data_IF_849548554402
#
_entry.id   IF_849548554402
#
_cell.length_a   1.000
_cell.length_b   1.000
_cell.length_c   1.000
_cell.angle_alpha   90.00
_cell.angle_beta   90.00
_cell.angle_gamma   90.00
#
_symmetry.space_group_name_H-M   'P 1'
#
loop_
_entity.id
_entity.type
_entity.pdbx_description
1 polymer ?
#
# COMPACT_ATOMS: atom_id res chain seq x y z
N UNK A 1 6.79 30.33 5.39
CA UNK A 1 7.54 29.06 5.45
C UNK A 1 7.23 27.76 4.80
N UNK A 2 5.74 27.86 4.49
CA UNK A 2 5.31 26.24 3.52
C UNK A 2 5.49 26.44 2.39
N UNK A 3 6.06 28.15 1.51
CA UNK A 3 6.74 27.96 0.48
C UNK A 3 7.71 27.25 -0.23
N UNK A 4 8.36 27.21 1.18
CA UNK A 4 9.96 26.21 0.71
C UNK A 4 10.29 25.19 1.60
N UNK A 5 8.83 24.50 2.22
CA UNK A 5 8.82 22.98 1.51
C UNK A 5 8.51 22.41 0.32
N UNK A 6 7.79 22.86 0.00
CA UNK A 6 6.81 22.28 -1.21
C UNK A 6 8.54 22.97 -2.49
N UNK A 7 9.19 23.81 -2.84
CA UNK A 7 10.33 23.31 -3.31
C UNK A 7 11.05 22.41 -2.93
N UNK A 8 11.13 21.90 -1.97
CA UNK A 8 12.22 20.76 -1.61
C UNK A 8 11.97 19.40 -2.11
N UNK A 9 10.45 19.24 -2.01
CA UNK A 9 10.00 18.04 -3.29
C UNK A 9 10.21 18.00 -4.29
N UNK A 10 10.18 19.26 -5.07
CA UNK A 10 9.86 19.76 -6.34
C UNK A 10 11.53 19.28 -6.86
N UNK A 11 12.34 19.42 -6.08
CA UNK A 11 13.98 19.40 -6.20
C UNK A 11 14.67 18.24 -6.61
N UNK A 12 13.93 17.41 -5.90
CA UNK A 12 14.73 15.50 -6.38
C UNK A 12 13.94 14.61 -7.36
N UNK A 13 13.21 15.25 -7.96
CA UNK A 13 12.34 14.01 -8.40
C UNK A 13 12.94 14.35 -10.54
N UNK A 14 13.48 13.49 -10.62
CA UNK A 14 13.40 13.38 -12.30
C UNK A 14 12.03 13.06 -12.67
N UNK A 15 11.97 13.36 -13.75
CA UNK A 15 10.63 12.75 -14.12
C UNK A 15 9.92 11.58 -14.31
N UNK A 16 8.75 11.22 -13.33
CA UNK A 16 8.67 9.80 -13.43
C UNK A 16 8.14 9.30 -15.29
N UNK A 17 8.94 8.13 -15.64
CA UNK A 17 8.49 8.13 -17.11
C UNK A 17 7.29 7.55 -16.59
N UNK A 18 6.27 8.21 -17.49
CA UNK A 18 4.43 7.62 -17.75
C UNK A 18 4.22 6.21 -17.67
N UNK A 19 2.86 5.85 -17.05
CA UNK A 19 2.69 4.26 -17.27
C UNK A 19 2.46 4.10 -18.62
N UNK A 20 1.95 5.12 -19.37
CA UNK A 20 2.22 4.90 -21.11
C UNK A 20 3.48 4.36 -21.77
N UNK A 21 4.50 3.94 -20.84
CA UNK A 21 5.85 3.32 -21.13
C UNK A 21 5.21 1.56 -21.31
N UNK A 22 4.19 1.17 -21.10
CA UNK A 22 4.07 -0.02 -21.83
C UNK A 22 3.97 -1.09 -20.52
N UNK A 23 4.15 -0.47 -19.07
CA UNK A 23 4.25 -1.55 -17.89
C UNK A 23 2.96 -1.70 -17.29
N UNK A 24 2.70 -2.64 -16.64
CA UNK A 24 1.50 -2.90 -15.61
C UNK A 24 2.35 -2.29 -14.13
N UNK A 25 1.97 -1.23 -13.40
CA UNK A 25 2.71 -1.46 -12.18
C UNK A 25 2.57 -2.02 -11.29
N UNK A 26 1.64 -2.97 -11.23
CA UNK A 26 2.18 -4.13 -10.39
C UNK A 26 2.46 -5.40 -10.25
N UNK A 27 3.22 -5.93 -11.55
CA UNK A 27 3.39 -6.84 -11.52
C UNK A 27 5.03 -6.21 -12.55
N UNK A 28 4.89 -5.54 -13.19
CA UNK A 28 5.96 -4.80 -13.86
C UNK A 28 6.03 -5.47 -15.52
N UNK A 29 4.96 -6.23 -16.00
CA UNK A 29 5.09 -6.91 -17.18
C UNK A 29 4.57 -6.34 -17.71
N UNK A 30 4.77 -6.17 -19.20
CA UNK A 30 4.79 -5.30 -20.30
C UNK A 30 3.18 -4.94 -20.80
N UNK A 31 2.35 -4.11 -20.88
CA UNK A 31 1.00 -3.49 -20.50
C UNK A 31 0.72 -3.82 -22.45
N UNK A 32 1.36 -4.00 -23.40
CA UNK A 32 0.98 -3.84 -24.58
C UNK A 32 -0.17 -5.07 -24.99
N UNK A 33 -0.24 -6.03 -24.28
CA UNK A 33 -1.31 -6.66 -24.20
C UNK A 33 -2.77 -6.81 -23.39
N UNK A 34 -2.14 -5.65 -22.45
CA UNK A 34 -3.38 -5.45 -21.54
C UNK A 34 -4.82 -5.10 -22.25
N UNK A 35 -6.05 -5.51 -21.43
CA UNK A 35 -7.08 -5.03 -22.61
C UNK A 35 -8.16 -3.95 -21.74
N UNK A 36 -8.56 -3.34 -22.45
CA UNK A 36 -9.61 -2.30 -21.54
C UNK A 36 -10.84 -2.88 -21.08
N UNK A 37 -10.45 -2.31 -19.76
CA UNK A 37 -11.22 -2.66 -18.86
C UNK A 37 -13.17 -2.00 -18.70
N UNK A 38 -12.71 -0.28 -18.52
CA UNK A 38 -13.93 0.61 -18.32
C UNK A 38 -13.23 2.27 -18.03
N UNK A 39 -14.05 3.19 -18.79
CA UNK A 39 -13.88 4.20 -17.57
C UNK A 39 -14.52 5.18 -17.44
N UNK A 40 -14.30 6.10 -16.30
CA UNK A 40 -15.10 7.01 -15.62
C UNK A 40 -14.14 7.80 -14.83
N UNK A 41 -15.51 8.92 -14.29
CA UNK A 41 -14.87 9.87 -14.06
C UNK A 41 -14.87 9.83 -12.60
N UNK A 42 -13.80 10.18 -11.79
CA UNK A 42 -13.73 9.76 -10.39
C UNK A 42 -12.91 11.60 -9.91
N UNK A 43 -12.19 11.61 -8.95
CA UNK A 43 -11.39 12.74 -8.20
C UNK A 43 -9.97 13.06 -9.16
N UNK A 44 -9.79 12.52 -9.87
CA UNK A 44 -8.77 12.17 -10.57
C UNK A 44 -9.10 12.84 -11.75
N UNK A 45 -10.19 12.95 -12.31
CA UNK A 45 -11.25 13.29 -13.33
C UNK A 45 -11.36 11.98 -14.06
N UNK A 46 -11.77 12.03 -15.74
CA UNK A 46 -11.76 11.28 -16.30
C UNK A 46 -10.66 10.07 -16.35
N UNK A 47 -10.78 8.87 -15.91
CA UNK A 47 -9.75 8.13 -16.27
C UNK A 47 -10.00 5.93 -16.97
N UNK A 48 -8.91 5.82 -17.28
CA UNK A 48 -9.28 4.11 -18.36
C UNK A 48 -8.64 3.74 -17.19
N UNK A 49 -9.23 2.39 -17.35
CA UNK A 49 -8.83 1.31 -16.40
C UNK A 49 -8.54 -0.11 -17.23
N UNK A 50 -7.23 -0.57 -17.33
CA UNK A 50 -6.88 -1.60 -18.32
C UNK A 50 -6.81 -2.96 -16.88
N UNK A 51 -6.35 -4.47 -17.74
CA UNK A 51 -6.58 -5.35 -17.26
C UNK A 51 -5.14 -5.79 -17.31
N UNK A 52 -4.45 -6.25 -16.25
CA UNK A 52 -3.45 -7.27 -17.17
C UNK A 52 -3.87 -8.36 -17.56
N UNK A 53 -2.86 -9.10 -18.61
CA UNK A 53 -3.23 -10.58 -18.86
C UNK A 53 -2.81 -11.64 -17.86
N UNK A 54 -1.23 -11.31 -17.12
CA UNK A 54 -0.77 -11.95 -16.40
C UNK A 54 -0.95 -11.93 -15.02
N UNK A 55 -1.17 -10.71 -14.51
CA UNK A 55 -1.03 -10.79 -12.88
C UNK A 55 -2.65 -10.34 -12.55
N UNK A 56 -3.71 -10.17 -13.72
CA UNK A 56 -5.37 -9.84 -13.35
C UNK A 56 -5.04 -8.94 -12.67
N UNK A 57 -4.40 -8.09 -12.26
CA UNK A 57 -4.53 -6.48 -11.34
C UNK A 57 -5.64 -5.71 -12.89
N UNK A 58 -6.45 -4.77 -12.28
CA UNK A 58 -6.91 -4.05 -13.01
C UNK A 58 -5.88 -2.43 -12.39
N UNK A 59 -5.69 -1.75 -13.59
CA UNK A 59 -4.61 -0.21 -13.17
C UNK A 59 -5.07 0.80 -13.91
N UNK A 60 -4.95 1.95 -13.95
CA UNK A 60 -5.46 3.05 -14.26
C UNK A 60 -4.06 3.29 -15.25
N UNK A 61 -4.80 3.68 -16.42
CA UNK A 61 -4.05 4.48 -17.28
C UNK A 61 -3.84 5.74 -17.45
N UNK A 62 -2.74 6.20 -17.85
CA UNK A 62 -2.48 7.64 -17.84
C UNK A 62 -1.04 7.83 -17.26
N UNK A 63 -0.71 9.43 -17.29
CA UNK A 63 0.27 9.98 -16.61
C UNK A 63 0.21 9.74 -15.13
N UNK A 64 1.52 9.69 -14.27
CA UNK A 64 1.98 9.38 -13.32
C UNK A 64 2.38 10.84 -13.12
N UNK A 65 2.03 11.28 -12.22
CA UNK A 65 2.73 12.67 -11.86
C UNK A 65 3.05 12.96 -10.01
N UNK A 66 4.18 12.78 -9.49
CA UNK A 66 4.13 12.82 -8.31
C UNK A 66 3.76 13.79 -7.56
N UNK A 67 3.42 15.20 -8.26
CA UNK A 67 2.58 16.58 -7.77
C UNK A 67 1.59 16.14 -7.74
N UNK A 68 0.77 15.55 -8.73
CA UNK A 68 -0.97 15.32 -8.48
C UNK A 68 -1.02 14.13 -7.43
N UNK A 69 -0.04 13.26 -7.72
CA UNK A 69 -0.37 12.22 -5.97
C UNK A 69 0.24 12.89 -5.00
N UNK A 70 1.04 14.07 -4.52
CA UNK A 70 0.93 14.49 -3.40
C UNK A 70 -0.08 15.40 -3.39
N UNK A 71 -0.72 16.14 -4.27
CA UNK A 71 -1.70 16.96 -4.24
C UNK A 71 -3.08 16.23 -3.83
N UNK A 72 -3.20 14.95 -4.92
CA UNK A 72 -4.47 14.54 -4.51
C UNK A 72 -4.45 13.13 -2.76
N UNK A 73 -3.28 13.01 -2.53
CA UNK A 73 -3.18 12.32 -1.08
C UNK A 73 -3.62 13.52 0.00
N UNK A 74 -3.20 14.84 -0.07
CA UNK A 74 -3.18 15.55 0.76
C UNK A 74 -4.75 15.93 1.00
N UNK A 75 -5.75 16.48 -0.40
CA UNK A 75 -6.59 16.74 -0.54
C UNK A 75 -7.72 15.97 0.07
N UNK A 76 -7.12 14.53 -0.33
CA UNK A 76 -8.68 13.30 -0.52
C UNK A 76 -8.38 12.13 0.65
N UNK A 77 -7.11 12.37 1.25
CA UNK A 77 -6.77 11.50 2.43
C UNK A 77 -6.83 11.71 3.38
N UNK A 78 -5.81 12.77 3.59
CA UNK A 78 -4.81 13.14 4.91
C UNK A 78 -5.30 14.58 5.55
N UNK A 79 -6.15 15.12 4.28
CA UNK A 79 -6.96 16.43 4.88
C UNK A 79 -5.36 17.38 5.76
N UNK A 80 -5.82 18.23 6.92
CA UNK A 80 -4.81 18.81 7.78
C UNK A 80 -4.35 18.01 8.98
N UNK A 81 -3.33 18.54 9.68
CA UNK A 81 -2.90 17.54 10.52
C UNK A 81 -3.87 17.33 11.54
N UNK A 82 -4.89 17.93 12.22
CA UNK A 82 -6.17 17.36 12.80
C UNK A 82 -6.74 16.17 11.87
N UNK A 83 -7.20 16.16 11.00
CA UNK A 83 -7.88 15.13 10.11
C UNK A 83 -6.43 13.79 10.27
N UNK A 84 -5.85 14.14 9.87
CA UNK A 84 -4.29 13.02 10.64
C UNK A 84 -4.04 12.51 11.43
N UNK A 85 -4.24 13.22 12.73
CA UNK A 85 -4.24 12.80 14.25
C UNK A 85 -5.84 11.75 14.25
N UNK A 86 -7.05 12.28 13.69
CA UNK A 86 -8.14 11.60 14.08
C UNK A 86 -8.45 10.05 13.09
N UNK A 87 -7.83 10.61 12.11
CA UNK A 87 -7.42 8.70 11.19
C UNK A 87 -6.48 8.03 12.04
N UNK A 88 -5.34 8.68 12.61
CA UNK A 88 -4.74 7.83 13.39
C UNK A 88 -5.08 6.69 14.49
N UNK A 89 -5.80 7.44 15.24
CA UNK A 89 -6.88 7.13 16.32
C UNK A 89 -7.89 5.79 15.36
N UNK A 90 -8.21 6.07 14.56
CA UNK A 90 -9.75 5.35 13.58
C UNK A 90 -8.72 4.00 13.27
N UNK A 91 -6.85 3.79 12.85
CA UNK A 91 -6.23 2.87 12.27
C UNK A 91 -6.01 2.33 13.76
N UNK A 92 -5.94 2.85 14.81
CA UNK A 92 -4.85 2.28 15.94
C UNK A 92 -5.06 0.82 16.57
N UNK A 93 -6.65 0.48 16.30
CA UNK A 93 -6.95 -1.34 16.19
C UNK A 93 -5.99 -1.68 15.37
N UNK A 94 -6.05 -1.27 14.29
CA UNK A 94 -5.49 -1.87 13.08
C UNK A 94 -3.87 -1.84 13.37
N UNK A 95 -3.45 -1.10 13.85
CA UNK A 95 -2.10 -1.15 14.23
C UNK A 95 -1.82 -1.73 15.29
N UNK A 96 -2.23 -1.73 15.96
CA UNK A 96 -2.12 -2.59 17.49
C UNK A 96 -2.22 -4.29 16.95
N UNK A 97 -3.21 -4.79 16.16
CA UNK A 97 -3.23 -6.16 15.91
C UNK A 97 -1.96 -6.69 14.57
N UNK A 98 -1.56 -5.58 13.62
CA UNK A 98 -0.43 -5.45 12.81
C UNK A 98 0.34 -6.49 13.72
N UNK A 99 0.85 -5.19 14.75
CA UNK A 99 2.25 -5.01 15.67
C UNK A 99 1.99 -6.02 16.27
N UNK A 100 0.99 -7.14 16.70
CA UNK A 100 1.23 -8.23 17.60
C UNK A 100 1.34 -9.19 16.09
N UNK A 101 0.88 -9.30 15.39
CA UNK A 101 1.45 -10.16 14.60
C UNK A 101 3.08 -10.41 14.26
N UNK A 102 3.89 -9.08 14.42
CA UNK A 102 4.99 -8.84 13.89
C UNK A 102 6.33 -9.39 15.44
N UNK A 103 5.45 -8.76 16.20
CA UNK A 103 6.22 -8.85 17.34
C UNK A 103 6.04 -10.78 17.65
N UNK A 104 5.44 -11.37 17.33
CA UNK A 104 5.17 -12.75 17.11
C UNK A 104 6.19 -13.36 16.70
N UNK A 105 6.98 -12.78 15.36
CA UNK A 105 8.11 -12.99 14.65
C UNK A 105 9.71 -12.30 15.17
N UNK A 106 9.78 -11.40 15.54
CA UNK A 106 10.57 -10.27 15.38
C UNK A 106 10.30 -9.53 16.81
N UNK A 107 11.49 -9.65 17.81
CA UNK A 107 11.72 -9.00 19.00
C UNK A 107 12.06 -7.64 18.96
N UNK A 108 10.86 -7.02 19.19
CA UNK A 108 11.51 -5.42 18.98
C UNK A 108 12.62 -5.02 19.42
N UNK A 109 13.40 -5.14 20.92
CA UNK A 109 14.30 -4.56 21.40
C UNK A 109 15.12 -4.41 20.73
N UNK A 110 15.98 -2.62 20.14
CA UNK A 110 17.11 -3.30 19.20
C UNK A 110 17.17 -3.32 18.13
N UNK A 111 15.82 -3.40 17.53
CA UNK A 111 15.38 -3.54 16.21
C UNK A 111 14.98 -2.55 15.33
N UNK A 112 15.74 -2.09 14.17
CA UNK A 112 15.05 -0.67 13.40
C UNK A 112 14.11 -1.25 12.85
N UNK A 113 13.52 -0.50 12.22
CA UNK A 113 11.76 -0.06 11.55
C UNK A 113 11.65 0.84 10.87
N UNK A 114 12.11 0.68 9.34
CA UNK A 114 11.24 1.71 8.63
C UNK A 114 9.69 1.47 7.98
N UNK A 115 8.83 2.50 8.08
CA UNK A 115 7.58 2.30 8.12
C UNK A 115 7.28 2.89 6.26
N UNK A 116 7.31 2.21 5.43
CA UNK A 116 7.16 3.23 4.20
C UNK A 116 5.50 3.80 4.11
N UNK A 117 5.71 4.81 3.92
CA UNK A 117 4.40 5.16 3.64
C UNK A 117 3.68 5.99 5.00
N UNK A 118 4.47 6.14 5.93
CA UNK A 118 4.48 6.64 7.24
C UNK A 118 3.01 7.31 7.76
N UNK A 119 2.84 8.21 6.88
CA UNK A 119 1.33 9.48 7.06
C UNK A 119 1.80 9.97 7.97
N UNK A 120 0.52 10.14 8.99
CA UNK A 120 1.32 11.47 10.37
C UNK A 120 1.86 10.03 11.37
N UNK A 121 2.61 8.96 10.92
CA UNK A 121 2.89 8.46 12.51
C UNK A 121 2.54 7.27 13.10
N UNK A 122 1.21 6.88 12.96
CA UNK A 122 0.50 6.48 13.69
C UNK A 122 0.83 5.21 14.33
N UNK A 123 1.59 4.09 13.05
CA UNK A 123 2.08 2.89 12.92
C UNK A 123 3.15 3.33 13.63
N UNK A 124 4.25 4.43 13.47
CA UNK A 124 5.49 4.31 13.98
C UNK A 124 5.25 4.87 15.28
N UNK A 125 4.71 5.34 16.27
CA UNK A 125 4.19 5.59 17.28
C UNK A 125 4.22 4.34 18.16
N UNK A 126 3.50 3.50 17.37
CA UNK A 126 2.74 2.19 18.09
C UNK A 126 4.13 0.99 18.30
N UNK A 127 4.96 1.33 17.03
CA UNK A 127 5.82 0.04 16.71
C UNK A 127 7.24 0.85 18.20
N UNK A 128 7.55 2.16 17.98
CA UNK A 128 8.48 2.82 19.00
C UNK A 128 8.11 2.55 20.29
N UNK A 129 6.67 2.63 20.50
CA UNK A 129 6.27 2.08 22.34
C UNK A 129 6.62 0.76 22.61
N UNK A 130 6.62 -0.47 21.49
CA UNK A 130 6.71 -1.53 21.82
C UNK A 130 8.53 -2.12 21.42
N UNK A 131 9.41 -0.96 21.57
CA UNK A 131 10.63 -0.65 21.65
C UNK A 131 11.32 -1.04 20.10
N UNK A 132 10.73 -1.05 18.93
CA UNK A 132 11.40 -0.52 17.90
C UNK A 132 12.47 1.00 17.82
N UNK A 133 13.26 1.04 17.58
CA UNK A 133 13.60 1.69 16.72
C UNK A 133 12.98 2.46 15.42
N UNK A 134 12.18 3.43 15.35
CA UNK A 134 11.37 3.70 13.97
C UNK A 134 12.18 4.65 13.21
N UNK A 135 11.87 4.61 11.87
CA UNK A 135 12.26 5.57 10.83
C UNK A 135 11.21 5.62 9.74
N UNK A 136 10.95 6.52 9.13
CA UNK A 136 9.87 6.36 8.26
C UNK A 136 10.31 7.43 6.73
N UNK A 137 9.27 7.49 5.85
CA UNK A 137 8.97 8.47 4.98
C UNK A 137 7.41 8.49 4.25
N UNK A 138 7.57 9.66 4.07
CA UNK A 138 5.90 10.06 2.80
C UNK A 138 6.05 11.15 2.56
N UNK A 139 5.38 10.60 1.17
CA UNK A 139 5.12 11.93 0.10
C UNK A 139 4.56 13.10 0.82
N UNK A 140 4.01 13.35 2.00
CA UNK A 140 2.79 14.34 2.30
C UNK A 140 3.88 15.16 2.98
N UNK A 141 4.24 16.58 2.59
CA UNK A 141 5.21 17.20 3.61
C UNK A 141 4.67 17.60 5.16
N UNK A 142 3.45 17.54 5.00
CA UNK A 142 2.83 18.35 6.25
C UNK A 142 2.74 16.80 7.43
N UNK A 143 2.18 15.73 6.81
CA UNK A 143 2.60 14.34 7.23
C UNK A 143 3.99 14.39 8.24
N UNK A 144 4.89 14.34 7.35
CA UNK A 144 6.69 14.59 7.23
C UNK A 144 6.64 14.97 8.90
N UNK A 145 6.16 16.57 8.45
CA UNK A 145 6.69 17.50 9.58
C UNK A 145 5.73 17.63 10.67
N UNK A 146 4.52 16.97 10.87
CA UNK A 146 3.89 16.27 11.87
C UNK A 146 5.05 15.33 12.50
N UNK A 147 5.16 13.80 11.71
CA UNK A 147 6.18 12.77 12.43
C UNK A 147 7.18 13.55 13.45
N UNK A 148 8.45 14.06 12.63
CA UNK A 148 9.81 15.33 12.67
C UNK A 148 8.94 15.78 14.35
N UNK A 149 7.96 16.86 14.32
CA UNK A 149 7.67 17.22 15.76
C UNK A 149 7.46 16.57 16.62
N UNK A 150 6.88 15.25 16.58
CA UNK A 150 6.93 13.82 17.58
C UNK A 150 8.05 13.30 18.32
N UNK A 151 9.33 13.81 17.35
CA UNK A 151 10.14 13.74 18.06
C UNK A 151 11.09 12.10 17.01
N UNK A 152 10.19 11.75 16.28
CA UNK A 152 10.73 10.77 15.18
C UNK A 152 11.75 11.34 13.73
N UNK A 153 12.29 10.31 13.37
CA UNK A 153 13.14 9.94 11.88
C UNK A 153 12.13 10.07 10.91
N UNK A 154 12.01 10.96 9.95
CA UNK A 154 11.00 10.75 8.74
C UNK A 154 11.66 11.81 7.63
N UNK A 155 11.36 11.75 6.21
CA UNK A 155 12.07 12.17 5.06
C UNK A 155 10.41 12.32 4.22
N UNK A 156 10.56 13.12 3.52
CA UNK A 156 10.09 13.68 2.35
C UNK A 156 9.94 13.38 1.11
N UNK A 157 10.08 11.87 1.06
CA UNK A 157 10.78 11.01 -0.61
C UNK A 157 9.12 9.95 -1.15
N UNK A 158 9.39 10.03 -2.25
CA UNK A 158 8.43 9.07 -2.64
C UNK A 158 8.50 7.59 -2.90
N UNK A 159 9.98 7.22 -3.21
CA UNK A 159 10.20 5.93 -3.06
C UNK A 159 11.72 5.20 -2.39
N UNK A 160 11.62 4.12 -2.06
CA UNK A 160 12.33 3.29 -1.29
C UNK A 160 13.82 4.21 -1.34
N UNK A 161 14.27 3.82 -2.39
CA UNK A 161 15.57 4.05 -2.98
C UNK A 161 16.03 5.80 -2.61
N UNK A 162 15.23 6.74 -2.11
CA UNK A 162 15.25 8.23 -2.24
C UNK A 162 15.50 8.12 -0.49
N UNK A 163 15.08 7.59 0.54
CA UNK A 163 14.97 7.41 1.87
C UNK A 163 17.01 7.06 2.06
N UNK A 164 17.39 8.12 2.42
CA UNK A 164 18.84 8.24 3.05
C UNK A 164 19.11 9.21 4.33
N UNK A 165 18.23 9.22 5.15
CA UNK A 165 18.20 9.72 6.35
C UNK A 165 19.10 8.71 7.01
N UNK A 166 19.20 7.57 6.93
CA UNK A 166 19.58 6.40 7.17
C UNK A 166 19.79 5.43 6.70
N UNK A 167 21.31 5.44 6.12
CA UNK A 167 22.01 4.41 5.43
C UNK A 167 22.49 3.01 5.84
N UNK A 168 22.00 2.93 7.22
CA UNK A 168 22.27 1.35 7.62
C UNK A 168 20.80 0.61 7.09
N UNK A 169 20.60 -0.32 6.95
CA UNK A 169 20.01 -1.68 6.93
C UNK A 169 18.79 -1.86 8.25
N UNK A 170 17.61 -2.27 8.14
CA UNK A 170 16.30 -2.49 8.88
C UNK A 170 16.03 -3.77 9.13
N UNK A 171 15.93 -4.28 9.98
CA UNK A 171 15.28 -5.75 10.79
C UNK A 171 13.65 -6.03 10.05
N UNK A 172 13.02 -4.59 9.83
CA UNK A 172 11.70 -4.48 10.08
C UNK A 172 11.68 -3.43 8.93
N UNK A 173 10.75 -4.07 7.46
CA UNK A 173 10.08 -2.81 6.91
C UNK A 173 8.70 -2.79 6.68
N UNK A 174 7.95 -2.01 7.46
CA UNK A 174 6.36 -1.81 6.84
C UNK A 174 5.43 -1.45 5.73
N UNK A 175 4.67 -1.62 5.15
CA UNK A 175 4.06 -0.85 4.20
C UNK A 175 2.54 -1.42 4.47
N UNK A 176 2.08 -0.19 5.06
CA UNK A 176 0.25 -0.61 5.54
C UNK A 176 -0.47 0.44 4.69
N UNK A 177 -1.19 -0.22 3.17
CA UNK A 177 -2.09 0.23 2.47
C UNK A 177 -1.05 1.43 1.02
N UNK A 178 -0.12 1.52 1.42
CA UNK A 178 1.25 2.73 0.44
C UNK A 178 0.93 2.14 -0.72
N UNK A 179 1.26 0.71 -0.89
CA UNK A 179 1.78 0.13 -2.32
C UNK A 179 0.92 0.43 -3.56
N UNK A 180 -0.53 0.78 -3.49
CA UNK A 180 -1.95 0.71 -3.71
C UNK A 180 -1.31 2.38 -4.96
N UNK A 181 -0.40 2.79 -4.39
CA UNK A 181 0.01 4.24 -5.45
C UNK A 181 1.46 4.24 -6.02
N UNK A 182 1.96 3.02 -5.49
CA UNK A 182 3.10 3.00 -6.18
C UNK A 182 3.21 2.89 -7.65
N UNK A 183 4.12 4.04 -8.69
CA UNK A 183 4.26 3.65 -10.08
C UNK A 183 4.88 2.17 -10.55
N UNK A 184 5.71 2.03 -9.79
CA UNK A 184 6.34 -0.12 -10.39
C UNK A 184 6.27 -0.26 -9.07
N UNK A 185 5.40 -1.44 -8.67
CA UNK A 185 6.10 -1.85 -7.53
C UNK A 185 6.65 -3.33 -7.05
N UNK A 186 7.38 -3.91 -8.68
CA UNK A 186 8.54 -4.35 -8.76
C UNK A 186 9.68 -3.60 -7.97
N UNK A 187 9.70 -2.69 -8.67
CA UNK A 187 10.83 -2.06 -8.48
C UNK A 187 10.92 -1.50 -6.48
N UNK A 188 9.91 -0.93 -5.88
CA UNK A 188 9.91 -1.01 -5.09
C UNK A 188 10.40 -1.79 -3.73
N UNK A 189 9.39 -3.05 -4.28
CA UNK A 189 10.14 -4.26 -3.15
C UNK A 189 11.47 -4.78 -3.10
N UNK A 190 12.12 -4.33 -4.64
CA UNK A 190 13.95 -4.68 -4.54
C UNK A 190 14.27 -4.05 -3.81
N UNK A 191 14.04 -2.50 -4.15
CA UNK A 191 14.56 -1.41 -3.02
C UNK A 191 14.58 -2.23 -1.77
N UNK A 192 13.18 -2.62 -1.29
CA UNK A 192 12.89 -2.50 0.45
C UNK A 192 13.74 -3.72 0.73
N UNK A 193 13.65 -4.76 -0.39
CA UNK A 193 14.97 -6.30 -0.09
C UNK A 193 16.09 -5.89 0.27
N UNK A 194 16.85 -4.47 -0.66
CA UNK A 194 18.29 -4.09 -0.69
C UNK A 194 18.32 -2.90 1.02
N UNK A 195 16.73 -2.73 1.47
CA UNK A 195 17.19 -1.98 2.66
C UNK A 195 17.24 -3.04 3.87
N UNK A 196 16.60 -4.60 3.84
CA UNK A 196 15.99 -5.06 4.70
C UNK A 196 17.99 -6.26 5.02
N UNK A 197 18.14 -6.40 6.76
CA UNK A 197 19.00 -6.92 6.71
C UNK A 197 18.83 -8.38 6.32
N UNK A 198 19.84 -9.30 5.61
CA UNK A 198 19.43 -10.91 5.42
C UNK A 198 18.48 -11.83 6.83
N UNK A 199 17.27 -12.14 6.36
CA UNK A 199 16.64 -12.59 7.00
C UNK A 199 15.44 -11.29 7.83
N UNK A 200 16.16 -10.16 7.22
CA UNK A 200 14.54 -9.43 8.10
C UNK A 200 13.55 -9.34 7.36
N UNK A 201 12.39 -8.63 8.28
CA UNK A 201 10.87 -9.38 7.66
C UNK A 201 10.36 -7.70 7.23
N UNK A 202 9.03 -8.18 6.05
CA UNK A 202 8.45 -7.26 5.69
C UNK A 202 7.69 -7.51 6.37
N UNK A 203 6.91 -6.78 6.28
CA UNK A 203 5.15 -6.76 6.78
C UNK A 203 4.24 -5.67 5.94
N UNK A 204 3.43 -6.32 5.47
CA UNK A 204 2.31 -5.34 4.36
C UNK A 204 1.34 -5.71 4.75
N UNK A 205 0.42 -4.58 4.85
CA UNK A 205 -1.41 -4.83 4.56
C UNK A 205 -1.46 -4.10 2.69
N UNK A 206 -2.29 -5.04 2.56
CA UNK A 206 -3.13 -4.76 1.03
C UNK A 206 -3.89 -4.70 0.84
N UNK A 207 -4.19 -3.67 0.28
CA UNK A 207 -6.11 -3.58 -0.43
C UNK A 207 -5.57 -4.87 -1.59
N UNK A 208 -7.19 -5.32 -1.49
CA UNK A 208 -7.57 -6.47 -2.84
C UNK A 208 -9.02 -6.00 -2.86
N UNK A 209 -9.49 -5.30 -3.58
CA UNK A 209 -10.83 -5.60 -4.00
C UNK A 209 -11.16 -6.11 -5.40
N UNK A 210 -10.39 -6.90 -5.87
CA UNK A 210 -10.22 -6.88 -7.80
C UNK A 210 -11.28 -8.25 -7.86
N UNK A 211 -11.71 -8.85 -6.61
CA UNK A 211 -13.09 -9.45 -6.93
C UNK A 211 -14.45 -9.07 -7.28
N UNK A 212 -14.53 -7.49 -6.28
CA UNK A 212 -15.59 -6.25 -6.61
C UNK A 212 -15.35 -6.40 -7.95
N UNK A 213 -14.35 -5.64 -8.17
CA UNK A 213 -14.30 -5.28 -10.22
C UNK A 213 -14.87 -6.37 -10.48
N UNK A 214 -14.29 -7.55 -10.56
CA UNK A 214 -14.70 -8.69 -11.24
C UNK A 214 -16.48 -8.67 -11.33
N UNK A 215 -17.13 -8.67 -9.73
CA UNK A 215 -18.77 -8.63 -9.78
C UNK A 215 -19.44 -7.57 -10.67
N UNK A 216 -18.42 -6.41 -10.25
CA UNK A 216 -18.91 -5.07 -10.88
C UNK A 216 -18.91 -4.97 -12.57
N UNK A 217 -18.19 -5.65 -13.29
CA UNK A 217 -18.09 -6.22 -14.84
C UNK A 217 -19.17 -6.72 -15.03
N UNK A 218 -19.46 -8.15 -14.30
CA UNK A 218 -20.67 -8.74 -14.40
C UNK A 218 -21.45 -8.10 -14.14
N UNK A 219 -21.88 -7.22 -13.61
CA UNK A 219 -23.63 -7.01 -13.13
C UNK A 219 -23.38 -5.51 -13.94
N UNK A 220 -22.58 -5.06 -14.83
CA UNK A 220 -22.71 -3.80 -15.35
C UNK A 220 -23.57 -4.25 -17.12
N UNK A 221 -23.25 -6.11 -17.00
CA UNK A 221 -24.18 -6.38 -18.24
C UNK A 221 -25.89 -6.26 -18.25
N UNK A 222 -25.75 -6.73 -16.58
CA UNK A 222 -27.56 -6.34 -16.17
C UNK A 222 -28.08 -5.15 -15.62
N UNK A 223 -27.30 -4.63 -14.64
CA UNK A 223 -27.44 -3.42 -14.33
C UNK A 223 -26.40 -2.51 -14.57
N UNK A 224 -26.65 -1.30 -15.31
CA UNK A 224 -25.26 0.02 -15.87
C UNK A 224 -24.90 0.06 -14.61
N UNK A 225 -25.66 0.89 -14.23
CA UNK A 225 -25.77 2.15 -12.88
C UNK A 225 -24.79 1.37 -11.63
N UNK A 226 -25.98 0.21 -11.26
CA UNK A 226 -25.23 -0.78 -9.98
C UNK A 226 -23.91 -1.24 -10.45
N UNK A 227 -23.41 -1.75 -11.46
CA UNK A 227 -21.70 -2.18 -11.90
C UNK A 227 -21.08 -1.04 -11.93
N UNK A 228 -21.37 -0.56 -12.57
CA UNK A 228 -20.50 1.30 -12.45
C UNK A 228 -20.34 1.76 -10.83
N UNK A 229 -21.17 1.31 -10.19
CA UNK A 229 -21.21 1.87 -8.56
C UNK A 229 -19.85 0.61 -8.14
N UNK A 230 -19.72 -0.34 -8.29
CA UNK A 230 -19.44 -1.08 -7.75
C UNK A 230 -18.14 -1.07 -8.68
N UNK A 231 -17.99 -0.91 -9.71
CA UNK A 231 -16.24 -0.80 -10.13
C UNK A 231 -15.76 0.17 -9.81
N UNK A 232 -16.71 1.64 -9.52
CA UNK A 232 -15.52 2.81 -8.95
C UNK A 232 -15.30 2.45 -7.37
N UNK A 233 -16.02 1.88 -6.91
CA UNK A 233 -15.56 1.67 -5.25
C UNK A 233 -14.51 0.55 -5.13
N UNK A 234 -13.99 -0.15 -6.09
CA UNK A 234 -13.43 -1.46 -6.14
C UNK A 234 -12.41 -1.15 -6.57
N UNK A 235 -11.96 0.44 -7.16
CA UNK A 235 -10.54 1.55 -7.69
C UNK A 235 -10.40 2.52 -6.78
N UNK A 236 -11.30 2.98 -6.42
CA UNK A 236 -11.80 4.20 -5.68
C UNK A 236 -10.44 5.28 -6.08
N UNK A 237 -9.75 5.61 -5.18
CA UNK A 237 -8.20 6.03 -5.58
C UNK A 237 -7.56 5.65 -5.92
N UNK A 238 -7.00 4.46 -5.52
CA UNK A 238 -5.87 3.49 -5.93
C UNK A 238 -5.78 3.76 -7.03
N UNK A 239 -4.21 3.59 -7.75
CA UNK A 239 -4.02 3.27 -8.91
C UNK A 239 -3.52 1.69 -9.79
N UNK A 240 -3.80 0.81 -8.55
CA UNK A 240 -4.24 -0.24 -8.63
C UNK A 240 -5.35 -1.34 -7.96
N UNK A 241 -6.07 -2.10 -8.53
CA UNK A 241 -6.07 -3.25 -7.44
C UNK A 241 -5.52 -4.69 -8.09
N UNK A 242 -4.72 -5.40 -6.89
CA UNK A 242 -4.17 -6.23 -7.64
C UNK A 242 -4.75 -7.55 -6.75
N UNK A 243 -5.03 -8.69 -7.21
CA UNK A 243 -5.46 -9.64 -6.54
C UNK A 243 -4.40 -10.37 -5.65
N UNK A 244 -4.51 -10.73 -4.11
CA UNK A 244 -3.80 -10.81 -3.04
C UNK A 244 -2.86 -12.46 -3.66
N UNK A 245 -3.20 -13.45 -4.17
CA UNK A 245 -2.23 -14.13 -5.12
C UNK A 245 -1.63 -14.04 -5.55
N UNK A 246 -1.50 -12.90 -6.52
CA UNK A 246 -0.80 -11.89 -7.63
C UNK A 246 0.65 -11.62 -6.94
N UNK A 247 0.07 -10.78 -5.96
CA UNK A 247 0.87 -10.18 -5.32
C UNK A 247 1.72 -10.68 -4.78
N UNK A 248 1.39 -12.49 -3.93
CA UNK A 248 2.36 -13.34 -3.09
C UNK A 248 3.23 -13.60 -4.47
N UNK A 249 2.96 -14.11 -5.74
CA UNK A 249 4.26 -13.96 -6.28
C UNK A 249 4.84 -12.84 -6.80
N UNK A 250 4.41 -11.62 -7.15
CA UNK A 250 5.55 -10.84 -7.27
C UNK A 250 6.48 -10.76 -6.16
N UNK A 251 6.15 -10.83 -4.62
CA UNK A 251 6.68 -10.94 -3.49
C UNK A 251 8.15 -11.79 -3.41
N UNK A 252 7.46 -13.09 -3.88
CA UNK A 252 8.50 -14.57 -3.96
C UNK A 252 9.18 -13.92 -5.14
N UNK A 253 9.16 -13.03 -6.41
CA UNK A 253 10.18 -12.74 -7.53
C UNK A 253 10.80 -11.73 -6.98
N UNK A 254 10.75 -10.86 -6.34
CA UNK A 254 11.44 -9.90 -5.69
C UNK A 254 12.43 -10.29 -4.13
N UNK A 255 12.23 -11.59 -4.01
CA UNK A 255 13.29 -12.22 -3.18
C UNK A 255 12.52 -12.60 -1.76
N UNK A 256 11.18 -12.60 -2.08
CA UNK A 256 10.94 -12.66 -0.38
C UNK A 256 10.43 -13.97 -0.39
N UNK A 257 10.50 -14.58 0.90
CA UNK A 257 9.69 -15.80 1.24
C UNK A 257 8.33 -15.42 2.41
N UNK A 258 6.99 -15.79 1.85
CA UNK A 258 5.93 -15.69 2.50
C UNK A 258 5.77 -16.76 3.74
N UNK A 259 5.86 -15.96 4.33
CA UNK A 259 5.63 -16.72 5.68
C UNK A 259 4.24 -16.99 6.15
N UNK A 260 3.49 -15.89 5.90
CA UNK A 260 2.56 -15.83 6.43
C UNK A 260 1.25 -14.65 6.00
N UNK A 261 0.07 -15.24 5.32
CA UNK A 261 -0.81 -14.40 4.40
C UNK A 261 -2.45 -14.29 5.06
N UNK A 262 -2.58 -13.24 5.77
CA UNK A 262 -3.68 -13.57 6.41
C UNK A 262 -5.12 -12.40 5.97
N UNK A 263 -6.38 -12.65 5.54
CA UNK A 263 -7.40 -11.21 5.85
C UNK A 263 -7.23 -10.63 7.02
N UNK A 264 -6.67 -11.07 7.78
CA UNK A 264 -6.95 -10.05 9.25
C UNK A 264 -6.26 -8.93 9.16
N UNK A 265 -7.07 -7.82 9.47
CA UNK A 265 -5.78 -6.17 9.57
C UNK A 265 -7.35 -5.28 8.80
N UNK A 266 -8.50 -5.72 8.96
CA UNK A 266 -9.47 -5.06 8.10
C UNK A 266 -9.58 -3.89 9.31
N UNK A 267 -9.84 -2.69 8.78
CA UNK A 267 -10.13 -1.61 10.11
C UNK A 267 -11.52 -1.69 9.75
N UNK A 268 -12.20 -2.16 11.30
CA UNK A 268 -13.48 -2.13 12.06
C UNK A 268 -13.84 -1.06 12.81
N UNK A 269 -14.63 0.11 12.32
CA UNK A 269 -15.39 1.00 13.42
C UNK A 269 -15.98 -0.17 14.76
N UNK A 270 -16.37 0.55 15.27
CA UNK A 270 -17.66 0.05 16.62
C UNK A 270 -18.71 0.12 15.88
N UNK A 271 -19.23 0.58 14.66
CA UNK A 271 -20.11 1.02 14.29
C UNK A 271 -20.18 -0.25 12.87
N UNK A 272 -19.07 -0.92 13.04
CA UNK A 272 -19.95 -1.59 11.71
C UNK A 272 -20.61 -3.15 12.12
N UNK A 273 -21.31 -2.95 11.27
CA UNK A 273 -22.68 -3.65 11.07
C UNK A 273 -22.13 -5.41 11.28
N UNK A 274 -22.93 -6.10 11.77
CA UNK A 274 -22.73 -7.23 11.73
C UNK A 274 -22.99 -8.31 11.11
N UNK A 275 -23.43 -8.04 10.10
CA UNK A 275 -23.35 -8.37 8.66
C UNK A 275 -21.69 -7.99 7.74
N UNK A 276 -21.17 -7.25 7.87
CA UNK A 276 -20.07 -6.87 7.78
C UNK A 276 -18.98 -7.77 8.49
N UNK A 277 -18.88 -7.85 9.84
CA UNK A 277 -18.18 -8.35 10.50
C UNK A 277 -18.34 -10.28 10.39
N UNK A 278 -19.50 -10.65 10.26
CA UNK A 278 -19.78 -11.91 9.56
C UNK A 278 -19.35 -12.12 7.74
N UNK A 279 -19.28 -11.31 7.36
CA UNK A 279 -18.74 -11.36 6.07
C UNK A 279 -17.20 -11.55 5.97
N UNK A 280 -16.41 -10.65 6.77
CA UNK A 280 -15.05 -11.05 7.07
C UNK A 280 -14.99 -12.42 7.50
N UNK A 281 -15.46 -12.34 8.75
CA UNK A 281 -15.34 -14.11 9.24
C UNK A 281 -15.57 -15.44 7.82
N UNK A 282 -16.86 -15.35 7.45
CA UNK A 282 -16.48 -16.01 5.92
C UNK A 282 -15.83 -15.82 5.33
N UNK A 283 -15.00 -14.44 4.43
CA UNK A 283 -13.76 -14.46 3.97
C UNK A 283 -12.21 -14.93 4.60
N UNK A 284 -12.48 -14.94 5.92
CA UNK A 284 -11.13 -15.27 6.35
C UNK A 284 -11.29 -17.55 6.17
N UNK A 285 -12.82 -17.77 6.91
CA UNK A 285 -12.89 -19.19 7.04
C UNK A 285 -12.73 -19.74 4.97
N UNK A 286 -12.84 -19.03 4.31
CA UNK A 286 -12.70 -19.46 2.59
C UNK A 286 -11.40 -19.17 2.46
N UNK A 287 -10.62 -18.38 3.07
CA UNK A 287 -8.87 -18.51 2.44
C UNK A 287 -8.96 -19.60 3.51
N UNK A 288 -8.96 -19.51 4.95
CA UNK A 288 -8.17 -20.54 5.15
C UNK A 288 -8.27 -22.25 4.81
N UNK A 289 -9.75 -21.89 4.38
CA UNK A 289 -9.96 -23.80 3.81
C UNK A 289 -9.82 -24.18 2.27
N UNK A 290 -9.95 -22.95 1.65
CA UNK A 290 -10.27 -23.08 0.25
C UNK A 290 -9.28 -21.99 -0.59
N UNK A 291 -8.69 -21.28 0.37
CA UNK A 291 -7.96 -20.09 -0.49
C UNK A 291 -8.08 -19.33 -1.41
N UNK A 292 -9.92 -19.30 -1.45
CA UNK A 292 -10.14 -17.98 -1.98
C UNK A 292 -10.15 -17.06 -1.12
N UNK A 293 -9.66 -15.97 -2.04
CA UNK A 293 -9.50 -14.36 -1.22
C UNK A 293 -10.94 -13.54 -1.58
N UNK A 294 -11.19 -13.18 -0.55
CA UNK A 294 -12.98 -12.36 -0.69
C UNK A 294 -12.50 -11.07 0.43
N UNK A 295 -11.94 -10.91 1.26
CA UNK A 295 -11.82 -9.92 1.83
C UNK A 295 -11.17 -8.65 1.33
N UNK A 296 -11.23 -7.39 1.59
CA UNK A 296 -10.98 -6.30 0.79
C UNK A 296 -9.74 -6.34 1.24
N UNK A 297 -8.89 -6.73 2.05
CA UNK A 297 -7.36 -6.60 2.55
C UNK A 297 -6.80 -8.02 3.18
N UNK A 298 -5.43 -7.93 2.70
CA UNK A 298 -4.70 -8.59 3.76
C UNK A 298 -3.25 -8.27 4.72
N UNK A 299 -3.10 -8.99 5.78
CA UNK A 299 -1.74 -8.86 6.38
C UNK A 299 -0.90 -9.74 5.86
N UNK A 300 0.35 -9.41 4.73
CA UNK A 300 1.15 -10.60 5.38
C UNK A 300 2.81 -9.99 5.47
N UNK A 301 3.20 -11.12 6.00
CA UNK A 301 4.46 -11.23 6.58
C UNK A 301 5.63 -12.70 6.03
N UNK A 302 6.33 -11.57 5.31
CA UNK A 302 7.53 -11.97 4.70
C UNK A 302 8.94 -11.89 4.87
N UNK A 303 9.83 -12.91 4.75
CA UNK A 303 11.29 -12.56 5.00
C UNK A 303 12.01 -12.75 4.02
N UNK A 304 13.01 -11.21 3.78
CA UNK A 304 14.17 -11.46 2.91
C UNK A 304 14.98 -12.04 2.76
N UNK A 305 14.85 -13.31 1.44
CA UNK A 305 15.98 -14.17 1.28
C UNK A 305 17.29 -13.77 1.29
N UNK A 306 18.07 -14.90 2.06
CA UNK A 306 19.97 -14.30 1.32
C UNK A 306 19.74 -14.07 -0.01
N UNK A 307 19.26 -15.75 -0.92
CA UNK A 307 19.41 -16.01 -2.12
C UNK A 307 18.91 -15.25 -3.14
N UNK A 308 18.71 -14.00 -3.65
CA UNK A 308 17.86 -13.94 -4.78
C UNK A 308 17.84 -14.79 -5.86
N UNK A 309 16.47 -15.22 -5.87
CA UNK A 309 16.73 -15.78 -7.53
C UNK A 309 16.67 -14.77 -8.37
N UNK A 310 17.93 -15.55 -9.71
CA UNK A 310 18.48 -14.24 -10.31
C UNK A 310 17.56 -14.50 -11.91
#
# INVERSE_FOLDING_TARGET
>A
MESAAMSAVAKSTQPFESPRTGHCPACGNSAMQAQHAWKFVNARGETEWLRCPECRSYFMDGDYSLENEVEHTQKMTWGDAEQGAQLNLFKQRMYQSILKQLTQKVSPAGKRLLDVGCSYGGFMEAAQQAGFDVAGFDIVPAAVAHVKRHGMVAQCCAQVREFDLVRERFDVVSVLDANIYWPDQPAELNDIHERLVPGGILIMRIVDKSWMASVGALLQQVSPARGQKLLQRSVNDHRFSMPARSFLRVLESAGFRVISASPRGAIHSDDTSLAVKLSFGLGIALWQTLGVFLAPGAVIIAEASPNRPR
#
